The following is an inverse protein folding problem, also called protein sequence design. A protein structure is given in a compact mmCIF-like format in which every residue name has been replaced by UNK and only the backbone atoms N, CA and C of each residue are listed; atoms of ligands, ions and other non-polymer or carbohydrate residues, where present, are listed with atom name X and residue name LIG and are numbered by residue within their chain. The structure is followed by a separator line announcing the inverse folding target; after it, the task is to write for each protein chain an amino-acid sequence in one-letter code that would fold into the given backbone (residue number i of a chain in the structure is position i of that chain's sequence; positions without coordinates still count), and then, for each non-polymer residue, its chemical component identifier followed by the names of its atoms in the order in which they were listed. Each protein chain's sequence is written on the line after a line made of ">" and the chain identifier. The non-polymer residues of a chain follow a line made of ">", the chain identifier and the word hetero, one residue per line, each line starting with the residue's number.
data_IF_467306687033
#
_entry.id   IF_467306687033
#
_cell.length_a   1.000
_cell.length_b   1.000
_cell.length_c   1.000
_cell.angle_alpha   90.00
_cell.angle_beta   90.00
_cell.angle_gamma   90.00
#
_symmetry.space_group_name_H-M   'P 1'
#
loop_
_entity.id
_entity.type
_entity.pdbx_description
1 polymer ?
#
# COMPACT_ATOMS: atom_id res chain seq x y z
N UNK A 1 -10.51 14.65 -21.82
CA UNK A 1 -11.62 13.58 -22.04
C UNK A 1 -10.85 12.97 -23.25
N UNK A 2 -10.33 14.04 -24.63
CA UNK A 2 -10.01 13.97 -25.51
C UNK A 2 -8.54 12.83 -25.83
N UNK A 3 -7.61 13.58 -24.94
CA UNK A 3 -6.37 12.84 -24.47
C UNK A 3 -6.53 11.05 -23.84
N UNK A 4 -7.54 11.06 -23.27
CA UNK A 4 -7.81 9.22 -22.63
C UNK A 4 -8.14 8.58 -23.73
N UNK A 5 -9.11 8.96 -24.57
CA UNK A 5 -9.87 8.57 -25.74
C UNK A 5 -8.52 8.16 -26.73
N UNK A 6 -7.86 9.01 -27.29
CA UNK A 6 -6.50 8.89 -27.84
C UNK A 6 -5.86 7.75 -27.38
N UNK A 7 -4.98 7.80 -26.22
CA UNK A 7 -4.39 6.43 -25.80
C UNK A 7 -5.11 5.42 -25.90
N UNK A 8 -6.44 5.26 -25.54
CA UNK A 8 -7.18 4.05 -25.15
C UNK A 8 -7.19 3.25 -27.05
N UNK A 9 -7.52 4.31 -27.71
CA UNK A 9 -7.55 4.26 -29.18
C UNK A 9 -6.59 3.53 -29.71
N UNK A 10 -5.38 3.85 -29.38
CA UNK A 10 -4.12 3.56 -29.66
C UNK A 10 -3.61 2.22 -28.80
N UNK A 11 -4.35 2.07 -27.86
CA UNK A 11 -4.14 0.89 -26.83
C UNK A 11 -4.98 -0.58 -27.58
N UNK A 12 -6.33 -0.21 -27.92
CA UNK A 12 -6.68 -1.12 -28.38
C UNK A 12 -6.63 -1.92 -30.03
N UNK A 13 -5.70 -0.56 -30.44
CA UNK A 13 -5.07 -0.82 -31.99
C UNK A 13 -4.01 -1.47 -31.38
N UNK A 14 -3.03 -1.59 -30.85
CA UNK A 14 -2.07 -2.07 -30.99
C UNK A 14 -1.95 -3.94 -30.59
N UNK A 15 -3.46 -3.88 -29.27
CA UNK A 15 -3.98 -5.24 -29.05
C UNK A 15 -4.33 -5.98 -30.05
N UNK A 16 -5.11 -5.41 -30.77
CA UNK A 16 -5.67 -5.95 -32.18
C UNK A 16 -4.74 -6.38 -33.25
N UNK A 17 -3.54 -5.64 -33.34
CA UNK A 17 -2.64 -6.19 -34.44
C UNK A 17 -1.99 -7.11 -33.35
N UNK A 18 -1.64 -7.04 -32.47
CA UNK A 18 -1.34 -8.65 -32.08
C UNK A 18 -2.03 -9.64 -31.67
N UNK A 19 -3.23 -9.78 -31.97
CA UNK A 19 -4.65 -10.76 -32.13
C UNK A 19 -4.17 -11.15 -30.09
N UNK A 20 -4.25 -9.81 -29.65
CA UNK A 20 -3.97 -10.34 -27.89
C UNK A 20 -5.17 -10.52 -27.18
N UNK A 21 -5.15 -11.90 -26.64
CA UNK A 21 -6.29 -12.24 -25.63
C UNK A 21 -5.90 -12.13 -24.43
N UNK A 22 -6.61 -11.56 -23.42
CA UNK A 22 -6.85 -11.86 -21.89
C UNK A 22 -6.31 -10.38 -21.69
N UNK A 23 -6.06 -10.07 -20.42
CA UNK A 23 -5.45 -8.96 -19.82
C UNK A 23 -4.18 -8.16 -20.09
N UNK A 24 -3.92 -7.28 -20.83
CA UNK A 24 -2.57 -6.46 -20.63
C UNK A 24 -2.99 -5.31 -20.53
N UNK A 25 -1.60 -4.75 -20.33
CA UNK A 25 -1.14 -3.08 -20.31
C UNK A 25 -0.81 -3.03 -21.47
N UNK A 26 -0.97 -1.60 -21.99
CA UNK A 26 0.10 -0.66 -22.94
C UNK A 26 0.13 0.85 -21.89
N UNK A 27 1.77 0.75 -21.82
CA UNK A 27 2.60 1.97 -21.51
C UNK A 27 2.89 2.73 -22.27
N UNK A 28 3.17 4.09 -21.99
CA UNK A 28 2.89 5.43 -22.77
C UNK A 28 3.31 6.38 -21.74
N UNK A 29 4.73 6.61 -22.35
CA UNK A 29 5.39 7.87 -22.13
C UNK A 29 4.53 9.36 -22.50
N UNK A 30 4.22 10.25 -21.92
CA UNK A 30 4.00 11.32 -22.10
C UNK A 30 4.36 12.89 -21.68
N UNK A 31 4.28 13.55 -22.46
CA UNK A 31 5.11 15.08 -22.57
C UNK A 31 4.77 15.54 -21.89
N UNK A 32 5.77 17.11 -21.25
CA UNK A 32 5.01 18.45 -20.95
C UNK A 32 3.65 18.71 -22.00
N UNK A 33 4.12 18.73 -22.98
CA UNK A 33 3.01 19.36 -24.34
C UNK A 33 1.71 18.21 -24.70
N UNK A 34 1.77 17.13 -24.17
CA UNK A 34 0.23 16.34 -24.00
C UNK A 34 0.77 15.66 -25.30
N UNK A 35 2.10 15.10 -25.43
CA UNK A 35 1.82 14.26 -26.72
C UNK A 35 2.53 13.10 -26.26
N UNK A 36 1.77 11.46 -26.78
CA UNK A 36 2.44 10.34 -25.90
C UNK A 36 3.20 9.22 -26.50
N UNK A 37 3.65 8.92 -26.49
CA UNK A 37 4.69 7.83 -26.88
C UNK A 37 4.85 6.02 -26.44
N UNK A 38 4.58 5.15 -27.41
CA UNK A 38 4.55 4.32 -26.96
C UNK A 38 5.90 3.59 -26.47
N UNK A 39 5.93 3.02 -24.98
CA UNK A 39 6.92 2.10 -24.88
C UNK A 39 6.83 0.76 -24.54
N UNK A 40 5.86 0.03 -24.26
CA UNK A 40 5.99 -1.30 -23.88
C UNK A 40 4.49 -1.82 -24.11
N UNK A 41 4.46 -2.94 -24.07
CA UNK A 41 2.84 -3.95 -23.76
C UNK A 41 3.33 -5.12 -22.37
N UNK A 42 2.72 -5.24 -21.57
CA UNK A 42 2.91 -5.73 -20.53
C UNK A 42 1.80 -7.20 -20.70
N UNK A 43 2.12 -7.82 -21.22
CA UNK A 43 1.45 -9.36 -21.27
C UNK A 43 1.05 -10.43 -20.34
N UNK A 44 0.80 -9.63 -19.37
CA UNK A 44 0.03 -10.22 -18.23
C UNK A 44 -0.68 -8.97 -16.88
N UNK A 45 -1.46 -9.37 -15.88
CA UNK A 45 -2.25 -8.75 -14.82
C UNK A 45 -0.74 -7.97 -14.37
N UNK A 46 -1.34 -6.43 -14.60
CA UNK A 46 -0.20 -5.73 -13.39
C UNK A 46 -0.37 -5.57 -12.46
N UNK A 47 0.94 -5.58 -11.22
CA UNK A 47 0.26 -5.10 -9.76
C UNK A 47 -1.05 -4.16 -9.52
N UNK A 48 -1.00 -2.95 -9.89
CA UNK A 48 -1.96 -1.93 -9.81
C UNK A 48 -2.73 -1.89 -10.49
N UNK A 49 -3.32 -3.45 -11.37
CA UNK A 49 -4.86 -3.58 -11.40
C UNK A 49 -6.04 -2.87 -10.58
N UNK A 50 -5.73 -2.99 -9.28
CA UNK A 50 -6.95 -2.62 -8.70
C UNK A 50 -7.57 -1.27 -8.39
N UNK A 51 -6.53 -0.22 -8.87
CA UNK A 51 -6.89 1.31 -9.23
C UNK A 51 -7.74 1.27 -10.57
N UNK A 52 -7.38 -0.01 -11.43
CA UNK A 52 -8.68 0.50 -12.45
C UNK A 52 -10.16 -0.84 -11.83
N UNK A 53 -9.69 -1.66 -11.20
CA UNK A 53 -11.09 -2.14 -10.74
C UNK A 53 -11.95 -1.37 -9.73
N UNK A 54 -11.22 -0.87 -9.19
CA UNK A 54 -11.96 0.35 -7.75
C UNK A 54 -12.53 1.59 -8.81
N UNK A 55 -12.45 2.13 -10.09
CA UNK A 55 -12.51 2.94 -10.76
C UNK A 55 -13.21 2.34 -11.74
N UNK A 56 -13.63 1.22 -12.49
CA UNK A 56 -14.78 0.86 -13.30
C UNK A 56 -15.59 -0.36 -12.53
N UNK A 57 -15.78 -0.84 -11.36
CA UNK A 57 -16.13 -2.08 -11.31
C UNK A 57 -16.06 -3.41 -11.69
N UNK A 58 -15.06 -3.31 -12.82
CA UNK A 58 -14.85 -4.72 -13.37
C UNK A 58 -13.70 -5.23 -13.06
N UNK A 59 -14.31 -6.72 -12.31
CA UNK A 59 -13.33 -7.92 -11.51
C UNK A 59 -12.30 -8.25 -13.10
N UNK A 60 -10.88 -8.08 -12.94
CA UNK A 60 -10.42 -8.10 -13.92
C UNK A 60 -9.74 -9.38 -14.02
N UNK A 61 -9.32 -9.99 -13.09
CA UNK A 61 -8.86 -11.41 -12.28
C UNK A 61 -10.12 -12.33 -13.04
N UNK A 62 -11.36 -11.92 -12.88
CA UNK A 62 -12.40 -12.61 -12.82
C UNK A 62 -12.91 -13.13 -14.50
N UNK A 63 -12.73 -11.69 -15.39
CA UNK A 63 -12.26 -11.46 -16.93
C UNK A 63 -11.76 -12.45 -17.30
N UNK A 64 -10.16 -12.43 -16.60
CA UNK A 64 -9.32 -13.79 -17.29
C UNK A 64 -9.52 -14.72 -17.44
N UNK A 65 -9.95 -15.07 -16.26
CA UNK A 65 -10.57 -16.59 -16.19
C UNK A 65 -11.77 -16.74 -17.24
N UNK A 66 -13.03 -15.80 -17.39
CA UNK A 66 -13.80 -16.54 -17.76
C UNK A 66 -13.20 -16.14 -19.34
N UNK A 67 -12.09 -15.72 -20.18
CA UNK A 67 -11.67 -15.14 -21.18
C UNK A 67 -11.03 -15.98 -21.39
N UNK A 68 -10.47 -16.60 -20.71
CA UNK A 68 -9.21 -18.25 -20.91
C UNK A 68 -10.27 -19.52 -21.19
N UNK A 69 -11.74 -19.34 -20.48
CA UNK A 69 -12.50 -20.64 -20.45
C UNK A 69 -13.35 -20.39 -22.09
N UNK A 70 -13.07 -18.91 -22.58
CA UNK A 70 -13.46 -18.62 -24.25
C UNK A 70 -15.02 -18.88 -24.10
N UNK A 71 -15.03 -17.64 -22.67
CA UNK A 71 -16.71 -16.79 -22.31
C UNK A 71 -16.27 -15.74 -23.61
N UNK A 72 -17.26 -15.03 -23.85
CA UNK A 72 -16.81 -13.48 -24.57
C UNK A 72 -16.72 -12.44 -23.20
N UNK A 73 -16.15 -10.81 -23.42
CA UNK A 73 -16.07 -10.24 -22.48
C UNK A 73 -17.70 -9.93 -22.23
N UNK A 74 -18.05 -9.58 -20.44
CA UNK A 74 -19.10 -9.21 -19.90
C UNK A 74 -19.48 -7.73 -20.08
N UNK A 75 -18.87 -6.98 -20.95
CA UNK A 75 -19.03 -5.55 -20.78
C UNK A 75 -18.83 -5.16 -22.60
N UNK A 76 -19.61 -3.92 -22.55
CA UNK A 76 -19.00 -3.13 -24.15
C UNK A 76 -18.26 -1.81 -23.26
N UNK A 77 -17.61 -1.70 -24.67
CA UNK A 77 -16.93 -0.24 -24.13
C UNK A 77 -17.81 0.55 -23.68
N UNK A 78 -19.18 1.21 -24.04
CA UNK A 78 -19.92 2.19 -23.86
C UNK A 78 -20.33 2.03 -22.20
N UNK A 79 -20.22 0.40 -21.91
CA UNK A 79 -20.33 0.49 -20.27
C UNK A 79 -18.99 1.32 -19.24
N UNK A 80 -18.11 0.99 -19.94
CA UNK A 80 -17.20 1.54 -18.36
C UNK A 80 -16.93 2.69 -18.79
N UNK A 81 -17.50 3.10 -17.32
CA UNK A 81 -17.51 4.39 -17.11
C UNK A 81 -17.09 4.57 -15.71
N UNK A 82 -15.74 4.77 -16.07
CA UNK A 82 -15.12 5.33 -14.74
C UNK A 82 -15.44 5.99 -13.48
N UNK A 83 -16.16 6.22 -11.97
CA UNK A 83 -16.33 6.70 -11.32
C UNK A 83 -15.13 7.05 -10.18
N UNK A 84 -15.00 8.70 -9.74
CA UNK A 84 -14.53 8.67 -8.72
C UNK A 84 -12.72 8.75 -9.04
N UNK A 85 -12.16 8.30 -7.98
CA UNK A 85 -10.97 8.39 -7.97
C UNK A 85 -9.82 6.92 -6.89
N UNK A 86 -9.26 6.82 -7.57
CA UNK A 86 -8.52 5.27 -6.72
C UNK A 86 -6.77 5.91 -6.68
N UNK A 87 -6.55 5.51 -5.49
CA UNK A 87 -4.77 5.26 -5.08
C UNK A 87 -4.19 4.25 -4.40
N UNK A 88 -3.48 3.87 -5.30
CA UNK A 88 -2.65 2.21 -4.56
C UNK A 88 -1.17 3.13 -4.38
N UNK A 89 -0.84 2.59 -2.72
CA UNK A 89 -0.17 2.10 -2.22
C UNK A 89 0.52 1.34 -2.07
N UNK A 90 2.06 0.80 -2.81
CA UNK A 90 3.09 -0.65 -2.39
C UNK A 90 3.43 -0.59 -0.65
N UNK A 91 3.14 -1.61 0.03
CA UNK A 91 3.80 -1.56 1.33
C UNK A 91 5.26 -2.85 1.43
N UNK A 92 6.19 -2.53 1.42
CA UNK A 92 7.36 -3.00 0.80
C UNK A 92 8.26 -3.68 2.26
N UNK A 93 8.72 -4.52 2.38
CA UNK A 93 9.31 -4.59 3.76
C UNK A 93 11.10 -3.79 2.96
N UNK A 94 10.96 -2.74 3.23
CA UNK A 94 12.47 -1.58 2.79
C UNK A 94 12.13 -0.44 3.82
N UNK A 95 13.74 -0.37 4.37
CA UNK A 95 13.75 0.89 4.86
C UNK A 95 14.69 1.94 4.42
N UNK A 96 13.36 3.61 3.99
CA UNK A 96 13.30 4.62 3.36
C UNK A 96 14.69 5.27 4.06
N UNK A 97 15.12 5.34 5.28
CA UNK A 97 16.17 5.77 6.23
C UNK A 97 17.38 5.41 5.45
N UNK A 98 17.68 4.42 4.68
CA UNK A 98 18.88 3.85 4.37
C UNK A 98 18.56 3.40 2.66
N UNK A 99 17.83 4.07 2.16
CA UNK A 99 18.16 3.86 0.82
C UNK A 99 17.15 2.60 0.02
N UNK A 100 16.30 2.67 0.72
CA UNK A 100 15.18 1.14 0.42
C UNK A 100 16.01 0.09 0.55
N UNK A 101 16.69 -0.06 1.00
CA UNK A 101 17.08 -1.46 1.47
C UNK A 101 16.34 -2.33 1.74
N UNK A 102 16.19 -3.94 1.32
CA UNK A 102 15.09 -5.15 2.24
C UNK A 102 15.23 -5.27 3.47
N UNK A 103 14.30 -5.26 4.14
CA UNK A 103 14.08 -5.35 6.11
C UNK A 103 13.29 -6.94 6.16
N UNK A 104 13.72 -7.83 5.63
CA UNK A 104 13.57 -9.10 6.20
C UNK A 104 13.34 -9.49 7.57
N UNK A 105 12.54 -10.00 7.81
CA UNK A 105 12.29 -10.51 9.19
C UNK A 105 10.65 -10.75 9.77
N UNK A 106 10.52 -11.21 11.01
CA UNK A 106 9.01 -11.52 11.41
C UNK A 106 8.25 -10.68 11.64
N UNK A 107 6.74 -10.45 11.26
CA UNK A 107 6.12 -9.30 11.59
C UNK A 107 5.59 -9.46 12.70
N UNK A 108 5.66 -8.94 13.79
CA UNK A 108 5.29 -9.36 15.26
C UNK A 108 3.91 -8.96 15.47
N UNK A 109 3.73 -7.74 14.58
CA UNK A 109 2.54 -7.35 14.70
C UNK A 109 1.85 -6.73 13.77
N UNK A 110 0.91 -7.14 12.86
CA UNK A 110 0.34 -6.51 11.77
C UNK A 110 -1.49 -6.07 12.44
N UNK A 111 -1.72 -4.51 12.00
CA UNK A 111 -3.04 -4.01 11.71
C UNK A 111 -3.02 -3.15 10.94
N UNK A 112 -4.00 -3.74 10.04
CA UNK A 112 -4.41 -3.38 8.41
C UNK A 112 -5.07 -2.63 8.58
N UNK A 113 -5.71 -1.06 7.91
CA UNK A 113 -6.64 -0.41 7.90
C UNK A 113 -7.75 -0.83 6.97
N UNK A 114 -9.29 -0.37 7.65
CA UNK A 114 -10.13 -1.28 7.31
C UNK A 114 -11.33 0.35 6.73
N UNK A 115 -12.25 -0.36 6.30
CA UNK A 115 -13.48 0.96 6.32
C UNK A 115 -14.13 1.01 4.44
N UNK A 116 -14.95 2.14 4.09
CA UNK A 116 -15.38 2.25 3.47
C UNK A 116 -14.45 2.86 2.22
N UNK A 117 -14.00 2.17 1.24
CA UNK A 117 -13.68 2.58 -0.12
C UNK A 117 -11.91 2.46 0.39
N UNK A 118 -11.80 1.75 1.02
CA UNK A 118 -10.10 0.99 1.71
C UNK A 118 -10.48 -0.74 1.24
N UNK A 119 -9.08 -0.90 0.37
CA UNK A 119 -9.03 -2.34 -0.02
C UNK A 119 -7.83 -2.38 0.26
N UNK A 120 -7.49 -3.90 0.67
CA UNK A 120 -5.84 -4.56 1.37
C UNK A 120 -5.90 -6.00 0.63
N UNK A 121 -5.12 -5.41 -0.43
CA UNK A 121 -4.39 -6.87 -1.40
C UNK A 121 -2.63 -7.21 0.07
N UNK A 122 -3.54 -8.21 0.56
CA UNK A 122 -2.00 -8.77 1.57
C UNK A 122 -2.04 -10.76 1.86
N UNK A 123 -0.68 -10.74 1.70
CA UNK A 123 -0.19 -12.39 1.78
C UNK A 123 0.55 -12.82 3.17
N UNK A 124 -0.27 -11.28 4.13
CA UNK A 124 1.18 -11.36 5.64
C UNK A 124 0.07 -11.29 6.86
N UNK A 125 0.83 -12.10 7.93
CA UNK A 125 -0.04 -11.47 9.03
C UNK A 125 1.04 -11.55 10.05
N UNK A 126 0.75 -11.46 11.08
CA UNK A 126 1.24 -11.58 12.48
C UNK A 126 2.55 -12.77 12.95
N UNK A 127 3.32 -12.79 12.77
CA UNK A 127 4.48 -14.00 12.69
C UNK A 127 4.77 -14.73 11.81
N UNK A 128 4.28 -13.60 10.40
CA UNK A 128 4.36 -14.38 9.24
C UNK A 128 6.09 -13.98 8.83
N UNK A 129 7.14 -15.00 8.58
CA UNK A 129 8.31 -14.40 8.58
C UNK A 129 8.68 -13.96 7.11
N UNK A 130 9.07 -12.62 6.96
CA UNK A 130 9.59 -12.27 5.51
C UNK A 130 10.75 -12.91 5.24
N UNK A 131 10.59 -13.44 3.69
CA UNK A 131 12.28 -14.13 3.50
C UNK A 131 12.90 -13.31 2.36
N UNK A 132 13.91 -13.39 2.01
CA UNK A 132 14.98 -12.49 1.58
C UNK A 132 14.60 -13.44 -0.26
N UNK A 133 14.06 -14.64 -0.62
CA UNK A 133 14.16 -15.01 -1.64
C UNK A 133 13.45 -14.46 -2.23
N UNK A 134 12.08 -13.89 -2.55
CA UNK A 134 11.03 -13.02 -3.19
C UNK A 134 11.04 -11.73 -3.10
N UNK A 135 10.34 -11.28 -3.64
CA UNK A 135 10.17 -9.18 -3.99
C UNK A 135 9.84 -8.95 -2.53
N UNK A 136 10.12 -7.63 -1.91
CA UNK A 136 9.70 -7.28 -0.52
C UNK A 136 8.62 -7.24 -0.56
N UNK A 137 7.62 -6.82 -1.23
CA UNK A 137 6.09 -6.64 -1.24
C UNK A 137 5.42 -7.78 -0.56
N UNK A 138 4.70 -6.32 0.70
CA UNK A 138 4.19 -7.28 1.89
C UNK A 138 2.38 -6.80 1.80
N UNK A 139 2.11 -5.88 0.87
CA UNK A 139 0.57 -5.50 0.63
C UNK A 139 0.58 -4.56 -0.37
N UNK A 140 -0.62 -4.40 -1.04
CA UNK A 140 -1.44 -3.47 -1.49
C UNK A 140 -2.43 -2.60 -0.63
N UNK A 141 -2.03 -1.31 -0.61
CA UNK A 141 -3.31 -0.76 0.15
C UNK A 141 -3.89 0.43 -0.92
N UNK A 142 -4.98 -0.03 -1.53
CA UNK A 142 -5.73 0.76 -2.34
C UNK A 142 -7.21 1.52 -1.62
N UNK A 143 -6.72 2.87 -2.21
CA UNK A 143 -8.17 3.53 -1.47
C UNK A 143 -9.16 3.99 -3.15
N UNK A 144 -10.50 4.32 -2.40
CA UNK A 144 -11.42 5.09 -3.41
C UNK A 144 -12.04 6.00 -3.01
N UNK A 145 -12.56 7.35 -3.79
CA UNK A 145 -13.31 7.80 -3.56
C UNK A 145 -13.97 9.29 -4.30
N UNK A 146 -14.92 9.81 -3.99
CA UNK A 146 -15.87 10.33 -5.07
C UNK A 146 -14.76 11.07 -6.18
N UNK A 147 -13.46 12.00 -5.74
CA UNK A 147 -13.13 12.20 -6.40
C UNK A 147 -11.01 12.54 -5.61
N UNK A 148 -10.34 12.71 -6.42
CA UNK A 148 -8.70 12.92 -6.03
C UNK A 148 -8.34 13.57 -4.36
N UNK A 149 -9.22 14.10 -4.21
CA UNK A 149 -9.10 15.13 -3.29
C UNK A 149 -9.05 14.20 -1.67
N UNK A 150 -10.32 13.45 -2.17
CA UNK A 150 -11.36 12.92 -1.32
C UNK A 150 -10.21 11.22 -1.10
N UNK A 151 -9.61 10.82 -1.99
CA UNK A 151 -9.04 9.83 -2.18
C UNK A 151 -7.62 10.03 -1.48
N UNK A 152 -6.86 10.88 -1.46
CA UNK A 152 -5.54 11.40 -0.82
C UNK A 152 -6.17 11.65 1.07
N UNK A 153 -6.89 12.15 1.06
CA UNK A 153 -7.23 12.39 2.42
C UNK A 153 -7.91 11.36 3.05
N UNK A 154 -8.46 10.18 2.51
CA UNK A 154 -8.33 8.57 2.65
C UNK A 154 -7.47 7.75 2.83
N UNK A 155 -6.40 8.10 1.80
CA UNK A 155 -4.91 7.16 1.73
C UNK A 155 -4.55 7.35 2.81
N UNK A 156 -3.83 9.14 3.25
CA UNK A 156 -3.16 9.55 4.35
C UNK A 156 -4.23 8.81 5.83
N UNK A 157 -5.32 9.20 5.90
CA UNK A 157 -5.71 8.02 7.03
C UNK A 157 -5.64 6.92 6.95
N UNK A 158 -5.72 5.90 6.12
CA UNK A 158 -5.31 4.60 5.97
C UNK A 158 -3.93 4.13 6.10
N UNK A 159 -3.26 5.00 5.73
CA UNK A 159 -1.67 4.63 6.27
C UNK A 159 -1.01 4.96 7.78
N UNK A 160 -2.09 5.95 7.74
CA UNK A 160 -2.10 6.42 9.36
C UNK A 160 -2.38 5.40 10.51
N UNK A 161 -3.42 4.57 9.72
CA UNK A 161 -3.66 3.83 10.91
C UNK A 161 -2.54 2.31 10.71
N UNK A 162 -2.35 1.99 9.48
CA UNK A 162 -1.49 0.56 8.98
C UNK A 162 -0.53 0.54 10.07
N UNK A 163 -0.40 -0.39 10.83
CA UNK A 163 0.74 -0.70 11.92
C UNK A 163 1.32 -1.97 11.52
N UNK A 164 2.16 -2.43 10.80
CA UNK A 164 3.93 -2.95 11.14
C UNK A 164 4.56 -2.97 11.73
N UNK A 165 4.51 -3.85 12.51
CA UNK A 165 5.93 -4.00 13.56
C UNK A 165 6.74 -5.50 13.54
N UNK A 166 8.20 -5.22 13.72
CA UNK A 166 9.21 -6.32 13.65
C UNK A 166 10.10 -6.15 11.99
N UNK A 167 9.41 -5.37 10.79
CA UNK A 167 9.98 -5.41 9.85
C UNK A 167 9.75 -3.72 9.29
N UNK A 168 11.32 -3.06 8.68
CA UNK A 168 10.71 -1.61 8.19
C UNK A 168 9.99 -1.33 7.19
N UNK A 169 9.22 -0.09 7.02
CA UNK A 169 8.27 -0.24 5.48
C UNK A 169 8.41 1.46 5.25
N UNK A 170 8.21 1.67 3.75
CA UNK A 170 7.77 2.70 3.33
C UNK A 170 6.91 3.35 3.83
N UNK A 171 6.02 3.15 4.87
CA UNK A 171 4.47 3.89 5.39
C UNK A 171 4.89 5.21 5.78
N UNK A 172 5.86 5.61 6.39
CA UNK A 172 6.43 7.13 6.90
C UNK A 172 6.24 7.92 5.72
N UNK A 173 6.92 7.25 4.92
CA UNK A 173 7.37 8.29 3.80
C UNK A 173 6.27 8.09 2.54
N UNK A 174 5.68 7.34 2.35
CA UNK A 174 4.60 7.35 1.43
C UNK A 174 3.34 8.27 2.30
N UNK A 175 3.58 8.07 3.37
CA UNK A 175 2.38 9.46 3.85
C UNK A 175 2.94 10.99 3.59
N UNK A 176 4.22 11.26 3.58
CA UNK A 176 4.65 12.45 3.39
C UNK A 176 4.67 12.49 1.72
N UNK A 177 4.58 11.78 1.27
CA UNK A 177 4.57 11.88 -0.70
C UNK A 177 2.98 12.34 -1.13
N UNK A 178 2.19 11.43 -0.50
CA UNK A 178 1.06 11.65 -0.43
C UNK A 178 0.49 13.37 -0.15
N UNK A 179 0.93 13.77 1.14
CA UNK A 179 0.61 15.08 2.07
C UNK A 179 1.27 16.00 1.08
N UNK A 180 2.64 16.03 0.11
CA UNK A 180 3.29 16.90 -0.18
C UNK A 180 2.12 17.25 -1.25
N UNK A 181 2.42 18.93 -1.44
CA UNK A 181 1.83 19.86 -2.88
C UNK A 181 2.35 19.18 -3.99
N UNK A 182 3.39 18.85 -4.16
CA UNK A 182 3.41 18.55 -5.72
C UNK A 182 2.40 17.37 -5.61
N UNK A 183 2.18 16.52 -5.00
CA UNK A 183 1.25 15.19 -5.21
C UNK A 183 -0.15 15.88 -5.32
N UNK A 184 -0.27 16.47 -4.43
CA UNK A 184 -1.60 16.93 -4.26
C UNK A 184 -2.23 17.66 -5.44
N UNK A 185 -1.37 18.82 -5.80
CA UNK A 185 -1.26 19.32 -7.24
C UNK A 185 -1.49 18.37 -8.79
N UNK A 186 -0.90 16.77 -8.62
CA UNK A 186 -0.74 16.29 -9.86
C UNK A 186 0.29 16.00 -10.47
N UNK A 187 1.32 17.04 -9.86
CA UNK A 187 2.70 17.01 -10.43
C UNK A 187 3.20 16.08 -10.37
N UNK A 188 2.53 14.87 -11.18
CA UNK A 188 3.45 13.48 -10.82
C UNK A 188 4.00 12.84 -11.41
N UNK A 189 4.99 13.71 -12.27
CA UNK A 189 6.45 12.83 -12.87
C UNK A 189 6.84 12.42 -12.40
N UNK A 190 7.91 11.50 -13.43
CA UNK A 190 9.18 10.36 -12.91
C UNK A 190 9.86 10.65 -12.36
N UNK A 191 10.18 12.27 -12.39
CA UNK A 191 11.10 12.74 -11.14
C UNK A 191 10.61 13.24 -9.99
N UNK A 192 9.90 12.97 -9.66
CA UNK A 192 9.10 13.72 -8.24
C UNK A 192 9.88 13.38 -7.26
N UNK A 193 9.97 11.96 -7.07
CA UNK A 193 10.71 11.20 -6.05
C UNK A 193 12.17 12.19 -5.61
N UNK A 194 13.31 12.13 -6.68
CA UNK A 194 14.38 12.60 -7.08
C UNK A 194 14.19 14.45 -6.55
N UNK A 195 12.84 15.00 -7.23
CA UNK A 195 13.19 16.10 -7.28
C UNK A 195 12.71 17.11 -5.58
N UNK A 196 11.50 15.80 -5.39
CA UNK A 196 11.32 16.32 -3.59
C UNK A 196 12.01 15.78 -2.32
N UNK A 197 11.68 14.40 -2.92
CA UNK A 197 12.57 13.45 -1.48
C UNK A 197 13.98 12.90 -1.51
N UNK A 198 14.60 13.30 -2.49
CA UNK A 198 16.13 12.88 -2.25
C UNK A 198 16.51 13.41 -1.05
N UNK A 199 17.09 12.08 0.03
CA UNK A 199 17.54 12.24 1.29
C UNK A 199 17.09 12.17 2.53
N UNK A 200 15.78 12.21 1.89
CA UNK A 200 14.21 12.20 2.74
C UNK A 200 14.62 11.34 4.13
N UNK A 201 14.35 11.87 5.06
CA UNK A 201 13.90 11.63 6.86
C UNK A 201 12.86 11.73 7.22
N UNK A 202 12.84 10.91 8.22
CA UNK A 202 11.38 10.72 9.23
C UNK A 202 11.43 11.96 9.55
N UNK A 203 10.15 12.55 9.43
CA UNK A 203 9.67 14.17 10.26
C UNK A 203 9.88 13.64 11.83
N UNK A 204 9.81 12.68 12.70
CA UNK A 204 10.39 12.32 13.95
C UNK A 204 11.53 11.42 14.36
N UNK A 205 12.69 11.68 15.14
CA UNK A 205 13.42 10.85 15.24
C UNK A 205 13.36 9.88 16.31
N UNK A 206 13.97 8.73 15.99
CA UNK A 206 13.83 7.62 16.72
C UNK A 206 13.98 7.63 18.63
N UNK A 207 14.61 8.75 18.88
CA UNK A 207 14.69 9.35 20.43
C UNK A 207 13.47 10.00 20.58
N UNK A 208 12.91 11.19 19.78
CA UNK A 208 11.30 11.34 20.09
C UNK A 208 10.47 10.34 20.34
N UNK A 209 10.31 9.02 19.26
CA UNK A 209 9.29 8.31 19.31
C UNK A 209 9.83 7.19 20.54
N UNK A 210 10.73 7.16 21.17
CA UNK A 210 11.15 6.11 22.26
C UNK A 210 10.66 6.92 23.64
N UNK A 211 11.03 8.63 23.77
CA UNK A 211 10.21 9.49 24.44
C UNK A 211 8.41 9.35 24.70
N UNK A 212 7.97 9.33 23.69
CA UNK A 212 6.60 9.29 23.15
C UNK A 212 5.86 7.69 23.45
N UNK A 213 6.56 6.64 23.39
CA UNK A 213 6.22 5.54 23.81
C UNK A 213 6.29 5.28 25.33
N UNK A 214 7.86 5.64 25.93
CA UNK A 214 8.17 6.09 27.42
C UNK A 214 6.88 6.37 28.15
N UNK A 215 6.56 7.64 27.74
CA UNK A 215 5.72 8.15 28.44
C UNK A 215 4.25 7.62 28.19
N UNK A 216 3.73 6.88 27.12
CA UNK A 216 2.33 6.65 26.81
C UNK A 216 2.71 5.75 27.68
N UNK A 217 3.20 4.44 28.00
CA UNK A 217 3.87 3.67 28.78
C UNK A 217 3.83 3.71 30.41
N UNK A 218 3.57 5.15 30.92
CA UNK A 218 3.50 5.50 32.03
C UNK A 218 1.87 6.00 32.46
N UNK A 219 1.55 6.41 31.42
CA UNK A 219 0.34 7.30 31.42
C UNK A 219 -0.90 5.70 30.73
N UNK A 220 -0.57 5.15 30.15
CA UNK A 220 -1.54 3.76 29.94
C UNK A 220 -1.86 2.88 31.80
N UNK A 221 -3.10 2.92 32.21
CA UNK A 221 -3.13 1.98 33.06
C UNK A 221 -2.73 1.09 32.70
N UNK A 222 -1.82 0.20 33.48
CA UNK A 222 -1.07 -0.81 33.87
C UNK A 222 -2.39 -1.59 33.88
N UNK A 223 -2.62 -2.72 32.74
CA UNK A 223 -3.62 -3.81 33.13
C UNK A 223 -3.03 -4.63 33.91
N UNK A 224 -4.57 -4.94 35.43
CA UNK A 224 -3.76 -5.29 36.16
C UNK A 224 -3.28 -6.94 35.74
N UNK A 225 -2.35 -7.37 35.85
CA UNK A 225 -2.41 -9.05 36.02
C UNK A 225 -3.58 -9.78 36.84
N UNK A 226 -4.81 -10.57 35.84
CA UNK A 226 -5.74 -11.20 36.83
C UNK A 226 -4.53 -11.87 38.41
N UNK A 227 -5.14 -11.69 39.59
CA UNK A 227 -4.19 -12.42 40.48
C UNK A 227 -5.31 -13.43 40.46
N UNK A 228 -5.21 -14.54 40.03
CA UNK A 228 -5.76 -15.77 39.76
C UNK A 228 -5.92 -15.77 41.42
N UNK A 229 -7.41 -15.87 41.37
CA UNK A 229 -7.90 -16.71 43.12
C UNK A 229 -7.59 -18.15 43.19
N UNK A 230 -6.14 -18.31 43.31
CA UNK A 230 -5.74 -19.74 43.76
C UNK A 230 -5.23 -20.10 44.90
N UNK A 231 -6.00 -20.63 45.61
CA UNK A 231 -5.37 -20.67 46.64
C UNK A 231 -4.35 -21.40 47.71
N UNK A 232 -3.21 -20.03 48.32
CA UNK A 232 -2.18 -19.53 48.97
C UNK A 232 -1.49 -20.99 49.77
N UNK A 233 -0.63 -21.53 48.99
CA UNK A 233 0.55 -21.85 49.63
C UNK A 233 1.68 -21.45 49.24
N UNK A 234 2.31 -20.90 50.55
CA UNK A 234 3.45 -20.79 50.54
C UNK A 234 4.75 -20.21 49.96
N UNK A 235 4.04 -19.35 48.81
CA UNK A 235 5.39 -19.20 47.47
C UNK A 235 6.06 -17.90 48.06
N UNK A 236 7.47 -17.32 48.49
CA UNK A 236 7.95 -16.61 48.38
C UNK A 236 8.53 -15.89 46.90
N UNK A 237 7.79 -14.60 46.54
CA UNK A 237 7.91 -13.98 45.23
C UNK A 237 9.36 -14.40 45.05
N UNK A 238 9.52 -14.86 43.73
CA UNK A 238 11.03 -14.81 43.44
C UNK A 238 11.68 -13.79 43.03
N UNK A 239 12.27 -13.30 43.05
CA UNK A 239 12.67 -12.05 42.28
C UNK A 239 12.71 -11.52 41.44
N UNK A 240 12.50 -12.08 40.10
CA UNK A 240 11.93 -11.62 38.96
C UNK A 240 10.15 -11.46 38.99
N UNK A 241 9.79 -11.49 40.02
CA UNK A 241 8.40 -11.30 40.29
C UNK A 241 8.02 -9.73 40.55
N UNK A 242 9.22 -9.77 42.01
CA UNK A 242 8.81 -7.99 42.71
C UNK A 242 9.99 -7.15 41.74
N UNK A 243 11.22 -7.33 40.97
CA UNK A 243 11.61 -6.52 40.48
C UNK A 243 10.91 -6.54 38.82
N UNK A 244 9.96 -5.53 38.79
CA UNK A 244 8.91 -5.32 37.77
C UNK A 244 9.87 -5.41 36.09
N UNK A 245 9.19 -5.17 35.05
CA UNK A 245 9.49 -5.47 33.79
C UNK A 245 10.65 -4.67 33.08
N UNK A 246 11.73 -5.60 32.77
CA UNK A 246 13.42 -4.90 32.54
C UNK A 246 13.34 -4.38 31.29
N UNK A 247 13.44 -3.65 31.01
CA UNK A 247 13.99 -2.95 29.34
C UNK A 247 15.84 -3.22 29.20
N UNK A 248 15.98 -3.94 28.21
CA UNK A 248 17.58 -3.52 27.40
C UNK A 248 16.79 -2.60 26.43
#
# INVERSE_FOLDING_TARGET
>A
PALREAMGEAALNAGRAAGYVNAGTVEFLLDAQGRFYFLEVNTRLQVEHPVTEMVTGIDLVREQIRIAAGEPLSFRQQEILPQGHAIECRIYAEDPERGFIPSPGEILYLKEPAGPGIRVDSGIYSGFTVPTAYDPILSKLIVHAGDRPGAIERMVRALTEYVVLGVRTPVDFLLEVIRSDPFRKGETHTRLIDEHFAGWKPSMSRADLACLAYAASRLSPRKAVPTGTGREQDRFPSPWETLGGWSL
#
